data_IF_711199636520
#
_entry.id   IF_711199636520
#
_cell.length_a   1.000
_cell.length_b   1.000
_cell.length_c   1.000
_cell.angle_alpha   90.00
_cell.angle_beta   90.00
_cell.angle_gamma   90.00
#
_symmetry.space_group_name_H-M   'P 1'
#
loop_
_entity.id
_entity.type
_entity.pdbx_description
1 polymer ?
#
# COMPACT_ATOMS: atom_id res chain seq x y z
N UNK A 1 -9.95 -43.66 10.21
CA UNK A 1 -11.19 -42.11 9.61
C UNK A 1 -10.43 -40.67 9.65
N UNK A 2 -9.31 -40.46 9.96
CA UNK A 2 -8.72 -39.02 10.60
C UNK A 2 -7.29 -38.84 9.40
N UNK A 3 -6.71 -39.85 8.18
CA UNK A 3 -5.61 -39.11 7.38
C UNK A 3 -6.17 -39.01 6.19
N UNK A 4 -7.77 -39.19 5.84
CA UNK A 4 -7.86 -39.08 4.33
C UNK A 4 -8.02 -37.31 4.27
N UNK A 5 -8.26 -36.82 5.40
CA UNK A 5 -8.27 -35.28 5.08
C UNK A 5 -6.51 -34.50 5.10
N UNK A 6 -5.55 -35.17 5.26
CA UNK A 6 -4.30 -34.45 4.58
C UNK A 6 -4.23 -34.98 3.12
N UNK A 7 -4.54 -36.02 3.13
CA UNK A 7 -4.23 -36.32 1.63
C UNK A 7 -5.23 -35.33 0.39
N UNK A 8 -6.51 -35.10 0.95
CA UNK A 8 -7.48 -34.22 0.43
C UNK A 8 -6.63 -32.77 -0.15
N UNK A 9 -6.13 -32.33 1.32
CA UNK A 9 -5.75 -31.14 1.09
C UNK A 9 -4.10 -30.89 -0.20
N UNK A 10 -3.61 -32.15 0.32
CA UNK A 10 -2.09 -32.27 -1.14
C UNK A 10 -2.65 -32.49 -2.15
N UNK A 11 -3.80 -33.16 -2.33
CA UNK A 11 -4.24 -33.44 -3.49
C UNK A 11 -4.85 -32.41 -4.40
N UNK A 12 -5.47 -31.45 -3.33
CA UNK A 12 -6.16 -30.11 -4.01
C UNK A 12 -5.00 -28.68 -3.87
N UNK A 13 -3.50 -29.14 -3.78
CA UNK A 13 -2.69 -28.61 -3.52
C UNK A 13 -1.71 -28.61 -4.92
N UNK A 14 -1.85 -29.73 -5.61
CA UNK A 14 -1.70 -30.47 -7.27
C UNK A 14 -3.04 -30.50 -7.99
N UNK A 15 -3.00 -28.69 -8.31
CA UNK A 15 -3.46 -28.29 -9.67
C UNK A 15 -4.29 -29.32 -10.37
N UNK A 16 -5.44 -29.81 -10.29
CA UNK A 16 -6.05 -30.04 -11.04
C UNK A 16 -6.95 -29.63 -12.02
N UNK A 17 -6.28 -29.97 -13.77
CA UNK A 17 -6.23 -29.19 -14.86
C UNK A 17 -5.46 -27.89 -14.52
N UNK A 18 -4.36 -27.82 -14.22
CA UNK A 18 -3.83 -26.89 -14.91
C UNK A 18 -3.04 -27.90 -16.25
N UNK A 19 -3.06 -27.93 -17.40
CA UNK A 19 -2.29 -28.29 -18.29
C UNK A 19 -1.71 -27.34 -19.13
N UNK A 20 -1.70 -26.01 -18.29
CA UNK A 20 -0.48 -24.32 -18.95
C UNK A 20 -0.42 -23.62 -18.08
N UNK A 21 0.20 -23.60 -16.95
CA UNK A 21 0.47 -22.62 -15.54
C UNK A 21 0.01 -20.91 -16.16
N UNK A 22 0.68 -20.65 -17.34
CA UNK A 22 0.58 -19.28 -18.18
C UNK A 22 -0.90 -19.70 -18.39
N UNK A 23 -1.68 -20.27 -18.96
CA UNK A 23 -3.23 -20.13 -19.14
C UNK A 23 -3.75 -19.58 -17.76
N UNK A 24 -3.05 -20.80 -16.93
CA UNK A 24 -4.85 -20.13 -15.50
C UNK A 24 -3.77 -18.45 -14.81
N UNK A 25 -2.50 -18.29 -15.10
CA UNK A 25 -2.25 -17.00 -14.56
C UNK A 25 -3.01 -15.66 -15.69
N UNK A 26 -3.13 -16.00 -16.62
CA UNK A 26 -3.82 -15.21 -17.52
C UNK A 26 -5.49 -15.08 -17.05
N UNK A 27 -5.83 -16.66 -17.20
CA UNK A 27 -7.41 -16.41 -16.51
C UNK A 27 -7.68 -15.77 -15.04
N UNK A 28 -6.74 -15.85 -14.21
CA UNK A 28 -7.26 -15.09 -12.79
C UNK A 28 -7.30 -13.87 -12.88
N UNK A 29 -6.94 -12.98 -13.96
CA UNK A 29 -7.37 -11.54 -14.39
C UNK A 29 -8.78 -11.66 -15.24
N UNK A 30 -8.90 -12.60 -15.12
CA UNK A 30 -10.98 -12.31 -16.30
C UNK A 30 -11.59 -12.33 -14.94
N UNK A 31 -12.63 -11.25 -15.39
CA UNK A 31 -13.30 -10.56 -15.21
C UNK A 31 -13.32 -8.96 -14.89
N UNK A 32 -12.07 -8.68 -14.80
CA UNK A 32 -11.93 -6.94 -14.57
C UNK A 32 -11.89 -6.47 -16.12
N UNK A 33 -12.90 -5.20 -16.08
CA UNK A 33 -12.87 -4.29 -16.97
C UNK A 33 -11.98 -3.56 -17.22
N UNK A 34 -12.19 -3.21 -18.92
CA UNK A 34 -10.99 -2.38 -19.22
C UNK A 34 -10.97 -0.91 -18.57
N UNK A 35 -11.56 -0.44 -17.65
CA UNK A 35 -11.22 0.53 -16.61
C UNK A 35 -10.36 0.12 -15.61
N UNK A 36 -10.34 -0.90 -15.08
CA UNK A 36 -9.65 -1.37 -13.69
C UNK A 36 -8.25 -1.44 -14.26
N UNK A 37 -7.87 -2.19 -15.77
CA UNK A 37 -6.81 -2.14 -16.27
C UNK A 37 -6.20 -0.60 -16.53
N UNK A 38 -6.49 0.31 -16.88
CA UNK A 38 -6.50 1.46 -17.45
C UNK A 38 -5.95 2.10 -16.02
N UNK A 39 -6.91 1.63 -15.10
CA UNK A 39 -6.13 2.51 -13.43
C UNK A 39 -5.41 1.93 -13.31
N UNK A 40 -4.86 0.76 -13.30
CA UNK A 40 -3.47 -0.02 -12.92
C UNK A 40 -2.70 0.49 -13.91
N UNK A 41 -2.62 1.13 -14.93
CA UNK A 41 -2.13 1.29 -16.10
C UNK A 41 -1.76 2.88 -15.63
N UNK A 42 -2.42 3.85 -15.59
CA UNK A 42 -2.18 4.88 -14.77
C UNK A 42 -1.35 4.77 -13.38
N UNK A 43 -1.46 3.91 -12.47
CA UNK A 43 -1.07 4.02 -11.17
C UNK A 43 0.47 3.57 -11.07
N UNK A 44 0.39 2.59 -12.26
CA UNK A 44 2.09 2.05 -12.59
C UNK A 44 3.15 3.68 -13.03
N UNK A 45 2.15 4.35 -13.69
CA UNK A 45 3.29 4.86 -14.60
C UNK A 45 3.57 6.12 -13.29
N UNK A 46 2.55 6.49 -12.48
CA UNK A 46 2.32 7.37 -11.18
C UNK A 46 3.28 6.70 -10.36
N UNK A 47 3.26 5.24 -10.22
CA UNK A 47 4.69 4.88 -9.30
C UNK A 47 5.64 4.53 -10.20
N UNK A 48 5.97 4.28 -11.09
CA UNK A 48 7.05 4.53 -11.54
C UNK A 48 7.69 6.06 -11.73
N UNK A 49 7.35 6.67 -11.81
CA UNK A 49 7.72 8.31 -11.21
C UNK A 49 7.83 8.48 -10.14
N UNK A 50 7.81 7.53 -9.25
CA UNK A 50 7.36 8.24 -7.64
C UNK A 50 9.21 8.05 -7.37
N UNK A 51 10.27 8.56 -7.36
CA UNK A 51 11.71 8.61 -7.50
C UNK A 51 12.20 9.86 -6.67
N UNK A 52 11.45 10.91 -6.30
CA UNK A 52 11.80 11.97 -4.82
C UNK A 52 11.94 11.08 -3.39
N UNK A 53 10.44 10.56 -3.57
CA UNK A 53 10.76 10.05 -1.90
C UNK A 53 11.65 9.14 -1.32
N UNK A 54 12.26 8.21 -1.96
CA UNK A 54 13.51 7.33 -1.54
C UNK A 54 14.97 7.91 -1.75
N UNK A 55 15.04 9.17 -2.71
CA UNK A 55 16.52 10.12 -2.66
C UNK A 55 15.94 11.31 -1.95
N UNK A 56 15.02 11.57 -1.08
CA UNK A 56 14.42 12.96 -0.45
C UNK A 56 15.56 13.37 0.75
N UNK A 57 15.64 12.39 1.46
CA UNK A 57 16.79 11.98 2.41
C UNK A 57 18.36 12.73 2.17
N UNK A 58 18.49 11.97 1.18
CA UNK A 58 19.98 12.10 0.52
C UNK A 58 19.77 13.16 0.19
N UNK A 59 18.50 13.82 -0.68
CA UNK A 59 19.04 15.21 -1.36
C UNK A 59 18.93 16.31 -0.21
N UNK A 60 18.37 15.79 0.64
CA UNK A 60 18.32 17.08 2.15
C UNK A 60 19.60 17.01 2.45
N UNK A 61 20.29 16.12 2.96
CA UNK A 61 21.63 15.84 3.64
C UNK A 61 22.77 16.36 2.77
N UNK A 62 22.52 15.82 1.45
CA UNK A 62 24.31 15.71 0.71
C UNK A 62 23.99 17.61 -0.41
N UNK A 63 22.40 17.49 -0.57
CA UNK A 63 22.39 18.80 -1.53
C UNK A 63 22.34 20.02 -0.65
N UNK A 64 21.68 20.30 0.36
CA UNK A 64 20.78 20.75 1.09
C UNK A 64 21.97 21.32 2.38
N UNK A 65 22.80 20.74 2.50
CA UNK A 65 22.99 20.90 4.08
C UNK A 65 22.48 20.32 5.13
N UNK A 66 21.86 19.77 5.12
CA UNK A 66 20.36 19.74 6.65
C UNK A 66 21.39 18.71 7.40
N UNK A 67 20.75 19.02 8.93
CA UNK A 67 21.25 17.97 9.39
C UNK A 67 20.20 16.43 9.67
N UNK A 68 20.22 15.63 10.12
CA UNK A 68 19.65 14.30 10.47
C UNK A 68 18.64 14.55 11.19
N UNK A 69 18.56 15.41 12.19
CA UNK A 69 17.48 16.21 12.93
C UNK A 69 16.33 16.75 11.43
N UNK A 70 16.41 17.99 11.32
CA UNK A 70 16.29 18.86 10.23
C UNK A 70 15.74 17.52 8.70
N UNK A 71 16.18 16.92 8.36
CA UNK A 71 16.10 15.57 7.20
C UNK A 71 14.55 14.91 8.14
N UNK A 72 14.51 14.37 9.13
CA UNK A 72 13.99 13.90 10.41
C UNK A 72 12.77 14.64 10.65
N UNK A 73 12.89 15.68 10.56
CA UNK A 73 11.28 16.80 10.63
C UNK A 73 10.70 16.87 9.32
N UNK A 74 11.50 17.14 8.20
CA UNK A 74 11.01 17.18 7.46
C UNK A 74 9.97 16.00 6.63
N UNK A 75 10.88 14.70 7.11
CA UNK A 75 10.32 13.81 6.42
C UNK A 75 8.84 13.08 7.25
N UNK A 76 8.93 13.97 8.77
CA UNK A 76 7.98 13.72 9.61
C UNK A 76 6.48 14.51 9.02
N UNK A 77 7.37 15.76 8.65
CA UNK A 77 5.97 16.57 7.53
C UNK A 77 5.46 16.04 6.58
N UNK A 78 6.03 15.27 5.59
CA UNK A 78 5.41 14.17 4.29
C UNK A 78 4.61 13.27 5.39
N UNK A 79 4.75 12.66 6.12
CA UNK A 79 3.47 11.80 7.14
C UNK A 79 2.37 12.49 7.41
N UNK A 80 2.55 13.71 7.68
CA UNK A 80 1.53 14.18 8.20
C UNK A 80 0.79 14.65 6.72
N UNK A 81 0.83 15.35 6.30
CA UNK A 81 0.43 15.54 4.81
C UNK A 81 -0.07 14.08 4.29
N UNK A 82 0.09 13.38 4.23
CA UNK A 82 -0.31 11.90 4.08
C UNK A 82 -1.99 11.74 4.74
N UNK A 83 -1.74 11.53 6.26
CA UNK A 83 -2.22 11.66 6.91
C UNK A 83 -3.70 12.45 6.36
N UNK A 84 -3.68 14.24 6.21
CA UNK A 84 -4.54 14.87 6.22
C UNK A 84 -5.09 14.66 4.61
N UNK A 85 -4.20 14.62 3.90
CA UNK A 85 -4.25 13.92 2.39
C UNK A 85 -5.52 12.66 1.90
N UNK A 86 -5.31 12.01 2.89
CA UNK A 86 -5.84 10.24 2.88
C UNK A 86 -7.59 11.10 3.60
N UNK A 87 -7.65 11.65 4.68
CA UNK A 87 -9.10 12.29 5.25
C UNK A 87 -9.67 13.22 3.88
N UNK A 88 -9.07 13.89 3.63
CA UNK A 88 -9.17 15.35 3.38
C UNK A 88 -9.82 14.36 1.59
N UNK A 89 -8.98 13.47 0.89
CA UNK A 89 -9.47 12.54 -0.36
C UNK A 89 -10.54 11.90 -0.02
N UNK A 90 -10.82 11.43 0.96
CA UNK A 90 -12.40 10.70 1.30
C UNK A 90 -13.27 11.55 1.43
N UNK A 91 -13.18 12.62 1.72
CA UNK A 91 -14.16 13.76 1.90
C UNK A 91 -14.70 14.37 0.13
N UNK A 92 -13.52 14.60 -0.36
CA UNK A 92 -13.76 15.43 -1.31
C UNK A 92 -14.10 14.26 -2.93
N UNK A 93 -14.04 13.10 -2.95
CA UNK A 93 -14.18 12.10 -3.50
C UNK A 93 -16.01 11.53 -3.06
N UNK A 94 -16.42 12.18 -1.60
CA UNK A 94 -17.60 11.64 -2.10
C UNK A 94 -18.56 13.31 -1.94
N UNK A 95 -17.73 14.00 -1.86
CA UNK A 95 -18.73 15.64 -2.54
C UNK A 95 -18.09 16.30 -4.19
N UNK A 96 -17.19 15.59 -4.33
CA UNK A 96 -17.17 15.99 -5.88
C UNK A 96 -17.20 14.79 -6.99
N UNK A 97 -16.84 13.31 -6.73
CA UNK A 97 -16.78 12.50 -6.97
C UNK A 97 -15.53 12.23 -7.41
N UNK A 98 -14.74 11.19 -7.74
CA UNK A 98 -13.48 10.77 -7.69
C UNK A 98 -13.11 10.46 -8.56
N UNK A 99 -13.29 11.24 -10.15
CA UNK A 99 -12.44 11.79 -10.86
C UNK A 99 -12.10 13.00 -10.91
N UNK A 100 -13.22 13.64 -10.78
CA UNK A 100 -12.23 15.43 -10.11
C UNK A 100 -11.68 15.57 -8.81
N UNK A 101 -11.93 14.62 -8.18
CA UNK A 101 -10.81 14.68 -6.86
C UNK A 101 -9.35 13.98 -7.34
N UNK A 102 -9.27 12.91 -8.06
CA UNK A 102 -7.85 12.51 -9.09
C UNK A 102 -7.39 13.53 -9.78
N UNK A 103 -8.30 14.10 -11.27
CA UNK A 103 -7.41 15.22 -11.65
C UNK A 103 -7.17 16.16 -10.97
N UNK A 104 -7.57 16.64 -10.22
CA UNK A 104 -7.39 17.98 -8.78
C UNK A 104 -5.77 17.24 -8.03
N UNK A 105 -6.00 15.74 -7.75
CA UNK A 105 -4.50 15.66 -7.11
C UNK A 105 -3.30 15.49 -7.75
N UNK A 106 -3.35 14.96 -9.19
CA UNK A 106 -2.51 15.02 -10.35
C UNK A 106 -2.43 15.79 -10.25
N UNK A 107 -2.81 17.14 -11.03
CA UNK A 107 -2.53 18.26 -11.70
C UNK A 107 -1.68 19.32 -10.15
N UNK A 108 -2.61 19.26 -9.43
CA UNK A 108 -1.62 19.94 -8.09
C UNK A 108 -0.85 19.43 -8.12
N UNK A 109 -0.28 18.24 -8.03
CA UNK A 109 1.55 17.90 -7.62
C UNK A 109 2.10 17.84 -8.75
N UNK A 110 2.18 18.62 -9.68
CA UNK A 110 2.72 19.08 -10.88
C UNK A 110 3.65 20.28 -10.41
N UNK A 111 3.13 21.21 -10.04
CA UNK A 111 3.75 22.84 -9.63
C UNK A 111 4.48 22.32 -8.25
N UNK A 112 4.27 21.42 -7.55
CA UNK A 112 5.16 21.30 -6.36
C UNK A 112 5.98 20.27 -6.43
N UNK A 113 5.92 19.51 -7.29
CA UNK A 113 7.15 18.92 -7.66
C UNK A 113 8.40 19.98 -8.10
N UNK A 114 8.00 20.37 -9.43
CA UNK A 114 8.62 21.63 -9.70
C UNK A 114 9.37 22.81 -9.10
N UNK A 115 8.26 23.00 -7.76
CA UNK A 115 9.09 24.35 -7.06
C UNK A 115 9.91 23.55 -6.07
N UNK A 116 9.84 22.46 -5.42
CA UNK A 116 11.01 21.66 -4.63
C UNK A 116 11.85 21.97 -4.61
N UNK A 117 12.83 21.72 -5.92
CA UNK A 117 13.77 22.42 -5.75
C UNK A 117 14.66 23.73 -5.83
N UNK A 118 13.70 24.62 -5.77
CA UNK A 118 14.13 26.05 -5.25
C UNK A 118 13.98 26.56 -4.37
N UNK A 119 13.39 25.14 -3.48
CA UNK A 119 12.97 25.62 -1.57
C UNK A 119 14.52 25.18 -1.22
N UNK A 120 14.58 25.63 0.16
CA UNK A 120 16.62 25.66 0.42
C UNK A 120 16.49 25.85 2.07
N UNK A 121 15.45 25.98 2.74
CA UNK A 121 15.38 26.25 3.84
C UNK A 121 14.20 24.97 4.48
N UNK A 122 14.96 24.55 5.65
CA UNK A 122 14.28 23.72 6.14
C UNK A 122 12.67 23.87 6.63
N UNK A 123 12.21 25.26 6.90
CA UNK A 123 11.01 25.65 6.59
C UNK A 123 10.38 25.60 5.83
N UNK A 124 10.98 25.75 4.57
CA UNK A 124 10.04 25.70 3.19
C UNK A 124 10.21 24.33 3.03
N UNK A 125 11.51 23.87 2.34
CA UNK A 125 11.27 22.29 2.22
C UNK A 125 9.98 21.09 2.79
N UNK A 126 9.72 21.81 4.06
CA UNK A 126 8.63 20.82 5.00
C UNK A 126 7.47 21.14 4.77
N UNK A 127 7.18 22.75 4.59
CA UNK A 127 5.88 23.02 3.74
C UNK A 127 5.76 22.31 2.49
N UNK A 128 6.87 22.52 1.76
CA UNK A 128 6.65 22.39 0.21
C UNK A 128 6.33 20.93 0.63
N UNK A 129 7.40 19.45 1.06
CA UNK A 129 6.91 18.07 1.17
C UNK A 129 5.28 18.14 1.94
N UNK A 130 4.92 18.63 3.43
CA UNK A 130 3.64 18.43 3.65
C UNK A 130 2.71 18.68 2.41
N UNK A 131 2.62 19.95 1.70
CA UNK A 131 1.75 19.96 0.58
C UNK A 131 2.09 19.19 -0.53
N UNK A 132 3.15 18.74 -1.08
CA UNK A 132 3.19 17.22 -1.92
C UNK A 132 2.46 16.42 -1.33
N UNK A 133 2.68 15.74 0.01
CA UNK A 133 2.18 14.94 0.28
C UNK A 133 0.47 14.71 0.51
N UNK A 134 -0.02 15.70 1.43
CA UNK A 134 -1.57 15.94 1.26
C UNK A 134 -2.01 15.95 0.07
N UNK A 135 -1.59 16.71 -1.38
CA UNK A 135 -1.99 16.56 -2.34
C UNK A 135 -2.12 15.68 -3.18
N UNK A 136 -0.44 14.60 -2.95
CA UNK A 136 -0.93 13.37 -3.51
C UNK A 136 -1.24 12.27 -2.80
N UNK A 137 -1.52 11.78 -1.81
CA UNK A 137 -2.27 11.24 -0.85
C UNK A 137 -4.09 11.04 -1.19
N UNK A 138 -4.70 12.41 -1.37
CA UNK A 138 -6.28 12.94 -1.84
C UNK A 138 -6.24 11.32 -2.94
N UNK A 139 -5.19 11.30 -4.02
CA UNK A 139 -5.55 10.13 -5.24
C UNK A 139 -6.11 9.03 -4.41
N UNK A 140 -5.30 8.53 -3.21
CA UNK A 140 -5.38 6.98 -2.53
C UNK A 140 -7.29 6.70 -2.37
N UNK A 141 -8.13 7.07 -1.66
CA UNK A 141 -8.74 6.86 -1.68
C UNK A 141 -9.75 7.16 -2.61
N UNK A 142 -9.59 8.32 -3.47
CA UNK A 142 -10.60 8.42 -4.76
C UNK A 142 -9.92 7.03 -6.14
N UNK A 143 -8.78 7.12 -6.01
CA UNK A 143 -8.67 5.82 -6.69
C UNK A 143 -9.43 4.11 -6.21
N UNK A 144 -9.09 4.27 -4.71
CA UNK A 144 -9.96 2.72 -5.03
C UNK A 144 -11.70 2.80 -4.56
N UNK A 145 -12.42 4.00 -4.75
CA UNK A 145 -13.71 4.31 -5.50
C UNK A 145 -13.71 4.36 -6.51
N UNK A 146 -12.55 4.77 -7.34
CA UNK A 146 -12.85 4.30 -9.18
C UNK A 146 -12.63 2.44 -9.72
N UNK A 147 -11.90 2.20 -8.72
CA UNK A 147 -11.67 0.57 -8.67
C UNK A 147 -13.02 -0.07 -8.31
N UNK A 148 -13.75 0.20 -6.65
CA UNK A 148 -14.21 -0.61 -6.55
C UNK A 148 -15.99 0.22 -7.46
N UNK A 149 -15.95 1.10 -8.20
CA UNK A 149 -17.32 1.31 -9.33
C UNK A 149 -16.71 0.54 -10.51
N UNK A 150 -15.46 0.38 -11.15
CA UNK A 150 -15.77 0.13 -12.52
C UNK A 150 -15.67 -1.98 -11.79
N UNK A 151 -15.71 -2.16 -10.82
CA UNK A 151 -15.43 -4.04 -10.99
C UNK A 151 -16.93 -4.09 -9.88
N UNK A 152 -17.34 -5.07 -10.72
CA UNK A 152 -18.36 -6.21 -10.18
C UNK A 152 -18.11 -6.41 -8.51
N UNK A 153 -19.04 -6.72 -7.88
CA UNK A 153 -18.72 -7.12 -6.70
C UNK A 153 -17.73 -8.38 -6.32
N UNK A 154 -18.40 -9.25 -6.85
CA UNK A 154 -17.64 -10.74 -7.23
C UNK A 154 -16.24 -10.48 -7.30
N UNK A 155 -15.41 -9.56 -7.89
CA UNK A 155 -13.95 -9.08 -8.87
C UNK A 155 -13.76 -7.93 -7.94
N UNK A 156 -13.97 -7.24 -7.11
CA UNK A 156 -13.42 -6.30 -6.07
C UNK A 156 -11.94 -6.47 -6.15
N UNK A 157 -11.95 -7.55 -5.26
CA UNK A 157 -10.89 -8.02 -4.50
C UNK A 157 -9.41 -8.23 -5.50
N UNK A 158 -9.95 -8.90 -6.42
CA UNK A 158 -8.88 -8.68 -7.78
C UNK A 158 -8.70 -7.74 -8.60
N UNK A 159 -9.74 -6.80 -8.35
CA UNK A 159 -9.01 -5.14 -9.05
C UNK A 159 -8.11 -4.33 -7.78
N UNK A 160 -8.30 -4.55 -6.61
CA UNK A 160 -7.37 -3.82 -5.47
C UNK A 160 -6.05 -4.78 -5.95
N UNK A 161 -5.77 -6.33 -5.71
CA UNK A 161 -4.87 -6.79 -6.13
C UNK A 161 -3.81 -6.17 -7.37
N UNK A 162 -4.78 -6.59 -8.69
CA UNK A 162 -4.25 -5.96 -9.62
C UNK A 162 -3.50 -4.28 -9.62
N UNK A 163 -4.64 -3.36 -8.69
CA UNK A 163 -4.19 -2.06 -8.46
C UNK A 163 -2.37 -2.16 -7.76
N UNK A 164 -2.46 -3.29 -6.93
CA UNK A 164 -1.57 -3.22 -5.68
C UNK A 164 -0.22 -3.68 -6.67
N UNK A 165 -0.16 -4.73 -7.52
CA UNK A 165 0.48 -5.30 -8.52
C UNK A 165 0.85 -3.91 -9.22
N UNK A 166 0.35 -3.60 -9.70
CA UNK A 166 1.36 -2.16 -10.43
C UNK A 166 1.51 -1.04 -9.11
N UNK A 167 1.18 -1.00 -8.42
CA UNK A 167 1.74 0.11 -7.16
C UNK A 167 3.42 -0.72 -7.17
N UNK A 168 3.40 -2.16 -6.50
CA UNK A 168 4.66 -2.79 -6.57
C UNK A 168 5.79 -2.87 -7.53
N UNK A 169 5.18 -2.89 -8.52
CA UNK A 169 5.47 -2.89 -9.98
C UNK A 169 6.29 -1.73 -10.24
N UNK A 170 6.19 -0.36 -9.97
CA UNK A 170 6.19 0.91 -10.26
C UNK A 170 7.18 1.29 -9.27
N UNK A 171 7.01 0.60 -7.69
CA UNK A 171 7.97 1.03 -6.46
C UNK A 171 9.60 -0.14 -6.80
N UNK A 172 9.32 -0.89 -7.91
CA UNK A 172 10.69 -2.01 -7.64
C UNK A 172 11.16 -0.89 -9.43
N UNK A 173 10.68 -0.23 -10.05
CA UNK A 173 11.28 0.12 -11.36
C UNK A 173 11.71 1.68 -10.89
N UNK A 174 10.25 3.01 -10.05
CA UNK A 174 11.00 4.11 -9.72
C UNK A 174 12.01 4.48 -9.03
N UNK A 175 12.92 3.66 -8.14
CA UNK A 175 13.90 4.16 -7.29
C UNK A 175 15.64 3.81 -8.21
N UNK A 176 15.18 2.71 -9.46
CA UNK A 176 16.08 2.30 -9.99
C UNK A 176 16.49 3.52 -11.42
N UNK A 177 15.27 4.07 -11.63
CA UNK A 177 15.20 5.21 -12.42
C UNK A 177 15.65 6.35 -11.95
N UNK A 178 15.21 6.56 -10.80
CA UNK A 178 15.59 7.93 -9.52
C UNK A 178 17.16 7.72 -9.51
N UNK A 179 18.08 6.37 -9.24
CA UNK A 179 19.28 6.46 -8.97
C UNK A 179 19.77 7.07 -10.23
N UNK A 180 19.40 6.26 -11.09
CA UNK A 180 20.37 7.34 -12.36
C UNK A 180 20.29 8.26 -12.99
N UNK A 181 18.83 9.24 -12.67
CA UNK A 181 18.54 10.63 -13.10
C UNK A 181 19.57 11.20 -11.37
N UNK A 182 19.24 10.80 -10.11
CA UNK A 182 19.90 11.12 -9.47
C UNK A 182 21.95 11.43 -9.37
N UNK A 183 22.15 10.30 -9.86
CA UNK A 183 23.62 10.65 -10.28
C UNK A 183 24.39 11.83 -11.67
N UNK A 184 23.08 12.73 -12.26
CA UNK A 184 23.15 13.02 -13.28
C UNK A 184 22.76 14.44 -12.29
N UNK A 185 21.82 14.73 -11.72
CA UNK A 185 21.82 16.27 -10.84
C UNK A 185 20.09 15.44 -10.11
N UNK A 186 20.02 15.85 -8.88
CA UNK A 186 18.84 15.82 -7.90
C UNK A 186 18.06 16.00 -8.42
N UNK A 187 17.99 17.34 -9.03
CA UNK A 187 16.80 18.20 -9.93
C UNK A 187 16.12 17.19 -10.78
N UNK A 188 16.37 16.30 -11.43
CA UNK A 188 15.84 15.52 -12.35
C UNK A 188 15.20 14.79 -11.57
N UNK A 189 14.90 14.32 -10.37
CA UNK A 189 14.28 13.75 -9.48
C UNK A 189 13.16 14.32 -9.87
N UNK A 190 13.11 15.50 -9.35
CA UNK A 190 11.58 16.37 -9.68
C UNK A 190 10.98 16.66 -10.82
N UNK A 191 12.13 16.69 -11.81
CA UNK A 191 11.38 16.70 -12.86
C UNK A 191 10.59 15.35 -13.54
N UNK A 192 11.32 14.52 -13.48
CA UNK A 192 10.93 13.08 -13.30
C UNK A 192 9.89 13.12 -12.82
N UNK A 193 9.75 12.85 -11.76
CA UNK A 193 8.35 13.25 -10.83
C UNK A 193 6.78 13.96 -11.83
N UNK A 194 7.29 14.85 -12.01
CA UNK A 194 6.39 15.77 -12.53
C UNK A 194 6.02 15.38 -14.08
N UNK A 195 6.75 15.00 -14.82
CA UNK A 195 6.74 14.39 -16.02
C UNK A 195 6.16 13.08 -15.63
N UNK A 196 6.10 12.27 -14.87
CA UNK A 196 5.30 11.05 -14.75
C UNK A 196 3.53 11.66 -14.15
N UNK A 197 4.01 12.23 -13.04
CA UNK A 197 2.51 12.75 -12.75
C UNK A 197 1.82 13.66 -13.88
N UNK A 198 2.47 14.04 -14.82
CA UNK A 198 1.87 14.64 -15.81
C UNK A 198 1.30 13.49 -17.06
N UNK A 199 1.86 12.79 -17.29
CA UNK A 199 1.40 11.65 -18.36
C UNK A 199 0.40 10.82 -17.72
N UNK A 200 0.67 10.47 -16.07
CA UNK A 200 -0.03 9.55 -15.49
C UNK A 200 -1.93 10.54 -15.98
N UNK A 201 -1.54 11.68 -15.82
CA UNK A 201 -3.00 13.12 -15.70
C UNK A 201 -3.22 13.21 -16.85
N UNK A 202 -2.52 13.22 -18.71
CA UNK A 202 -2.92 12.68 -19.07
C UNK A 202 -3.68 11.80 -19.80
N UNK A 203 -2.90 10.36 -19.75
CA UNK A 203 -3.92 9.22 -19.84
C UNK A 203 -5.21 9.18 -19.20
N UNK A 204 -5.03 9.45 -17.87
CA UNK A 204 -6.48 9.35 -17.18
C UNK A 204 -7.90 10.25 -17.40
N UNK A 205 -7.24 11.60 -17.50
CA UNK A 205 -8.45 12.76 -18.56
C UNK A 205 -8.55 11.96 -19.68
N UNK A 206 -7.57 11.65 -20.29
CA UNK A 206 -8.17 11.41 -21.90
C UNK A 206 -9.13 10.06 -22.05
N UNK A 207 -8.35 8.80 -21.19
CA UNK A 207 -9.94 7.94 -21.35
C UNK A 207 -10.57 8.01 -20.12
N UNK A 208 -10.42 8.70 -19.52
CA UNK A 208 -11.78 8.78 -18.27
C UNK A 208 -12.84 9.49 -17.97
N UNK A 209 -12.94 10.68 -18.94
CA UNK A 209 -13.30 11.72 -19.30
C UNK A 209 -15.20 12.30 -19.64
N UNK A 210 -15.16 10.65 -20.73
CA UNK A 210 -16.29 10.17 -21.78
C UNK A 210 -16.86 9.44 -20.55
N UNK A 211 -16.26 8.86 -19.80
CA UNK A 211 -16.50 7.44 -18.70
C UNK A 211 -17.09 7.61 -17.48
N UNK A 212 -17.08 8.55 -16.71
CA UNK A 212 -17.46 8.74 -15.37
C UNK A 212 -18.74 9.23 -15.23
N UNK A 213 -19.38 8.69 -14.18
CA UNK A 213 -20.63 9.11 -13.67
C UNK A 213 -20.78 10.50 -13.22
N UNK A 214 -22.25 10.99 -13.66
CA UNK A 214 -22.46 12.11 -13.63
C UNK A 214 -22.72 11.72 -11.99
N UNK A 215 -22.52 12.70 -10.54
CA UNK A 215 -22.92 12.97 -9.83
C UNK A 215 -24.22 13.58 -9.48
N UNK A 216 -25.04 12.97 -9.42
CA UNK A 216 -26.68 13.59 -9.66
C UNK A 216 -26.44 14.62 -7.88
N UNK A 217 -27.33 15.68 -8.31
CA UNK A 217 -27.75 16.63 -6.98
C UNK A 217 -28.24 15.44 -5.48
N UNK A 218 -29.42 14.45 -6.10
CA UNK A 218 -30.03 13.66 -5.38
C UNK A 218 -28.87 12.84 -4.31
N UNK A 219 -27.78 12.43 -5.46
CA UNK A 219 -26.65 11.07 -4.67
C UNK A 219 -25.94 12.33 -3.75
N UNK A 220 -25.91 13.63 -4.54
CA UNK A 220 -25.16 14.66 -2.90
C UNK A 220 -25.96 14.66 -1.59
N UNK A 221 -27.11 15.00 -2.01
CA UNK A 221 -27.81 14.92 -0.75
C UNK A 221 -28.28 13.82 -0.18
N UNK A 222 -28.31 12.49 -0.74
CA UNK A 222 -28.02 11.36 -0.03
C UNK A 222 -26.60 11.22 0.66
N UNK A 223 -25.60 12.03 0.39
CA UNK A 223 -24.41 11.86 0.94
C UNK A 223 -24.09 12.40 2.18
N UNK A 224 -25.07 13.34 2.13
CA UNK A 224 -25.22 14.17 3.49
C UNK A 224 -26.06 13.86 4.29
N UNK A 225 -26.82 12.82 4.30
CA UNK A 225 -27.89 12.12 5.12
C UNK A 225 -27.25 10.56 5.55
N UNK A 226 -26.26 10.30 4.89
CA UNK A 226 -25.51 8.93 5.45
C UNK A 226 -24.66 9.26 6.35
N UNK A 227 -24.65 8.31 7.23
CA UNK A 227 -23.95 7.87 8.75
C UNK A 227 -22.43 8.21 8.53
N UNK A 228 -21.11 9.00 8.93
CA UNK A 228 -20.36 9.25 8.87
C UNK A 228 -19.43 7.65 8.92
N UNK A 229 -18.43 7.23 8.64
CA UNK A 229 -17.67 5.69 8.98
C UNK A 229 -16.81 5.61 10.10
N UNK A 230 -16.89 7.15 10.52
CA UNK A 230 -15.91 7.05 11.87
C UNK A 230 -17.07 6.85 12.88
N UNK A 231 -18.12 6.91 12.52
CA UNK A 231 -19.12 6.65 13.74
C UNK A 231 -19.58 5.30 14.15
N UNK A 232 -19.37 4.40 13.09
CA UNK A 232 -19.67 2.85 13.46
C UNK A 232 -17.99 2.26 14.18
N UNK A 233 -18.27 2.33 15.63
CA UNK A 233 -17.39 1.90 16.41
C UNK A 233 -16.73 0.19 15.24
N UNK A 234 -17.33 -0.80 14.93
CA UNK A 234 -17.16 -1.80 14.09
C UNK A 234 -15.76 -1.42 13.27
N UNK A 235 -16.00 -0.22 12.28
CA UNK A 235 -15.49 0.28 10.98
C UNK A 235 -14.27 1.16 12.07
N UNK A 236 -14.37 1.88 12.89
CA UNK A 236 -13.29 2.19 13.64
C UNK A 236 -12.01 1.05 14.55
N UNK A 237 -12.61 -0.14 14.87
CA UNK A 237 -12.01 -1.09 15.12
C UNK A 237 -11.16 -2.05 14.42
N UNK A 238 -12.07 -2.05 13.01
CA UNK A 238 -11.40 -2.40 11.97
C UNK A 238 -10.11 -1.70 11.53
N UNK A 239 -10.55 -0.50 11.61
CA UNK A 239 -9.42 0.77 11.08
C UNK A 239 -7.81 0.63 12.12
N UNK A 240 -8.23 0.13 13.30
CA UNK A 240 -7.24 0.54 14.06
C UNK A 240 -6.28 -0.61 13.83
N UNK A 241 -7.15 -1.99 13.74
CA UNK A 241 -6.58 -3.29 13.72
C UNK A 241 -5.69 -3.44 12.19
N UNK A 242 -6.44 -3.06 10.90
CA UNK A 242 -5.43 -2.92 9.70
C UNK A 242 -4.40 -1.65 10.27
N UNK A 243 -3.91 -0.37 10.96
CA UNK A 243 -2.95 0.15 11.33
C UNK A 243 -2.03 -0.02 12.17
N UNK A 244 -2.74 -1.41 13.04
CA UNK A 244 -1.61 -2.31 13.85
C UNK A 244 -1.17 -3.27 12.72
N UNK A 245 -1.64 -3.96 11.43
CA UNK A 245 -1.51 -4.76 11.00
C UNK A 245 -0.10 -4.21 9.74
N UNK A 246 -0.32 -2.78 9.99
CA UNK A 246 0.45 -1.83 9.01
C UNK A 246 1.83 -1.23 9.69
N UNK A 247 1.25 -1.27 10.86
CA UNK A 247 2.84 -0.65 11.48
C UNK A 247 3.87 -1.84 11.85
N UNK A 248 3.52 -3.16 11.92
CA UNK A 248 4.24 -4.69 11.92
C UNK A 248 4.99 -4.63 10.20
N UNK A 249 3.70 -4.65 9.26
CA UNK A 249 3.95 -4.84 8.26
C UNK A 249 5.52 -3.86 7.47
N UNK A 250 4.78 -2.50 7.54
CA UNK A 250 6.29 -1.48 7.04
C UNK A 250 7.51 -1.15 8.01
N UNK A 251 7.90 -1.91 8.78
CA UNK A 251 9.02 -2.68 9.28
C UNK A 251 10.05 -2.77 8.11
N UNK A 252 8.94 -3.36 7.03
CA UNK A 252 10.01 -3.67 5.77
C UNK A 252 10.54 -2.78 5.19
N UNK A 253 10.03 -1.56 5.55
CA UNK A 253 10.65 -0.39 4.68
C UNK A 253 11.84 0.30 5.61
N UNK A 254 11.73 0.43 7.36
CA UNK A 254 12.22 1.13 7.92
C UNK A 254 13.58 -0.03 8.37
N UNK A 255 13.42 -0.90 9.28
CA UNK A 255 14.21 -1.33 10.45
C UNK A 255 14.18 -2.91 9.72
N UNK A 256 13.37 -3.36 8.32
CA UNK A 256 13.96 -4.62 8.14
C UNK A 256 15.82 -4.47 7.15
N UNK A 257 15.78 -3.10 6.29
CA UNK A 257 17.08 -2.94 5.18
C UNK A 257 18.12 -2.51 6.29
N UNK A 258 17.76 -2.05 7.47
CA UNK A 258 19.06 -1.82 8.81
C UNK A 258 19.14 -3.18 9.53
N UNK A 259 18.50 -3.92 9.63
CA UNK A 259 18.67 -5.48 9.99
C UNK A 259 19.54 -6.34 9.30
N UNK A 260 19.56 -5.92 7.63
CA UNK A 260 20.14 -6.62 6.75
C UNK A 260 21.53 -5.88 6.69
N UNK A 261 21.80 -4.55 6.76
CA UNK A 261 22.99 -3.70 6.87
C UNK A 261 23.64 -4.27 8.25
N UNK A 262 23.17 -3.73 9.10
CA UNK A 262 23.74 -4.17 10.71
C UNK A 262 24.43 -5.31 11.35
N UNK A 263 22.68 -6.08 10.97
CA UNK A 263 22.66 -7.58 11.24
C UNK A 263 23.80 -8.49 10.75
N UNK A 264 23.44 -8.36 8.98
CA UNK A 264 24.09 -9.34 8.65
C UNK A 264 25.23 -8.89 7.43
N UNK A 265 25.56 -7.23 8.01
CA UNK A 265 26.62 -7.01 6.96
C UNK A 265 26.30 -6.61 5.26
N UNK A 266 25.49 -7.12 5.28
CA UNK A 266 25.14 -7.26 3.59
C UNK A 266 25.20 -5.67 2.81
N UNK A 267 25.80 -5.46 1.74
CA UNK A 267 25.96 -4.40 0.74
C UNK A 267 24.55 -3.90 0.16
N UNK A 268 24.52 -2.25 0.09
CA UNK A 268 23.02 -1.71 -0.12
C UNK A 268 22.71 -2.48 -1.62
N UNK A 269 23.35 -3.12 -2.51
CA UNK A 269 23.31 -3.57 -3.73
C UNK A 269 22.50 -5.36 -3.48
N UNK A 270 22.91 -6.01 -2.10
CA UNK A 270 22.09 -7.32 -1.80
C UNK A 270 21.50 -6.85 -1.24
N UNK A 271 20.38 -5.41 -0.05
CA UNK A 271 19.52 -5.37 -0.24
C UNK A 271 18.85 -5.42 -0.87
N UNK A 272 18.70 -4.19 -2.29
CA UNK A 272 18.14 -4.08 -2.99
C UNK A 272 17.80 -5.10 -3.92
N UNK A 273 18.40 -6.24 -4.39
CA UNK A 273 18.37 -7.27 -4.60
C UNK A 273 16.60 -8.09 -3.86
N UNK A 274 17.33 -8.35 -2.42
CA UNK A 274 16.12 -8.65 -1.25
C UNK A 274 15.10 -8.26 -1.59
N UNK A 275 15.21 -6.83 -1.79
CA UNK A 275 13.76 -5.92 -1.71
C UNK A 275 13.43 -5.93 -3.28
N UNK A 276 13.97 -6.07 -4.11
CA UNK A 276 13.98 -6.42 -5.13
C UNK A 276 13.23 -7.60 -6.01
N UNK A 277 13.50 -8.53 -5.07
CA UNK A 277 12.70 -10.19 -5.02
C UNK A 277 11.16 -9.87 -4.62
N UNK A 278 11.06 -8.97 -3.71
CA UNK A 278 9.45 -8.96 -2.51
C UNK A 278 8.60 -8.49 -3.86
N UNK A 279 8.81 -7.50 -4.64
CA UNK A 279 7.76 -7.00 -5.54
C UNK A 279 7.97 -7.77 -7.25
N UNK A 280 8.59 -8.07 -7.16
CA UNK A 280 8.67 -9.74 -8.02
C UNK A 280 7.72 -10.78 -7.85
N UNK A 281 8.11 -11.25 -6.81
CA UNK A 281 7.31 -12.62 -6.20
C UNK A 281 5.72 -11.80 -5.62
N UNK A 282 6.07 -10.92 -6.10
CA UNK A 282 4.17 -10.22 -5.66
C UNK A 282 3.69 -10.09 -7.04
N UNK A 283 4.11 -9.53 -8.01
CA UNK A 283 3.69 -9.27 -9.66
C UNK A 283 3.52 -10.83 -10.22
N UNK A 284 4.56 -12.40 -9.87
CA UNK A 284 4.23 -13.20 -9.95
C UNK A 284 3.40 -14.10 -9.40
N UNK A 285 2.62 -13.52 -8.45
CA UNK A 285 1.69 -14.77 -7.36
C UNK A 285 0.53 -14.09 -6.81
N UNK A 286 0.82 -13.15 -6.69
CA UNK A 286 -0.41 -12.17 -5.92
C UNK A 286 -1.96 -12.49 -6.84
N UNK A 287 -2.21 -12.47 -7.99
CA UNK A 287 -3.61 -12.87 -8.84
C UNK A 287 -3.83 -14.49 -8.54
N UNK A 288 -2.69 -15.68 -8.56
CA UNK A 288 -2.62 -16.74 -8.45
C UNK A 288 -3.39 -17.04 -7.24
N UNK A 289 -2.73 -16.52 -5.63
CA UNK A 289 -2.82 -16.45 -4.71
C UNK A 289 -4.09 -16.64 -4.06
N UNK A 290 -4.59 -15.28 -4.69
CA UNK A 290 -6.00 -14.40 -4.46
C UNK A 290 -6.69 -14.94 -5.34
N UNK A 291 -6.81 -15.53 -6.02
CA UNK A 291 -7.79 -16.68 -7.08
C UNK A 291 -8.21 -17.60 -5.97
N UNK A 292 -6.91 -18.46 -5.66
CA UNK A 292 -7.24 -19.71 -5.13
C UNK A 292 -7.42 -19.72 -3.43
N UNK A 293 -7.07 -18.76 -2.57
CA UNK A 293 -7.49 -18.10 -1.44
C UNK A 293 -8.83 -18.02 -0.91
N UNK A 294 -9.64 -17.10 -2.37
CA UNK A 294 -10.90 -16.79 -2.26
C UNK A 294 -11.83 -18.00 -2.44
N UNK A 295 -11.33 -19.02 -3.22
CA UNK A 295 -12.04 -20.13 -3.31
C UNK A 295 -12.74 -21.20 -2.43
N UNK A 296 -11.67 -21.11 -1.45
CA UNK A 296 -11.42 -22.29 -0.14
C UNK A 296 -11.61 -21.25 0.98
N UNK A 297 -11.29 -20.07 0.95
CA UNK A 297 -11.54 -19.26 2.56
C UNK A 297 -12.37 -18.18 2.44
N UNK A 298 -12.91 -17.95 3.88
CA UNK A 298 -13.56 -16.84 4.28
C UNK A 298 -12.77 -15.44 4.19
N UNK A 299 -13.12 -14.64 3.74
CA UNK A 299 -12.17 -13.27 4.02
C UNK A 299 -11.87 -12.99 5.30
N UNK A 300 -12.16 -13.14 5.92
CA UNK A 300 -11.90 -12.88 7.61
C UNK A 300 -10.67 -14.33 7.72
N UNK A 301 -10.92 -15.16 7.37
CA UNK A 301 -9.33 -16.17 7.29
C UNK A 301 -8.33 -15.93 6.81
N UNK A 302 -8.72 -15.54 5.49
CA UNK A 302 -7.56 -14.92 5.06
C UNK A 302 -6.83 -13.62 4.91
N UNK A 303 -7.74 -12.58 6.17
CA UNK A 303 -7.06 -11.26 6.69
C UNK A 303 -6.36 -12.05 8.28
N UNK A 304 -6.88 -12.52 8.48
CA UNK A 304 -6.24 -13.57 10.11
C UNK A 304 -4.84 -14.11 9.72
N UNK A 305 -5.16 -15.11 8.79
CA UNK A 305 -3.80 -15.37 7.97
C UNK A 305 -2.81 -14.89 7.69
N UNK A 306 -3.17 -13.48 6.79
CA UNK A 306 -2.46 -13.02 6.46
C UNK A 306 -1.77 -12.20 7.34
N UNK A 307 -2.35 -11.75 8.41
CA UNK A 307 -1.70 -10.74 10.15
C UNK A 307 -0.82 -11.87 10.12
N UNK A 308 -0.87 -13.13 10.70
CA UNK A 308 0.02 -14.40 11.50
C UNK A 308 1.10 -14.35 10.16
N UNK A 309 1.33 -14.56 8.82
CA UNK A 309 2.52 -14.49 7.83
C UNK A 309 3.01 -13.70 8.36
N UNK A 310 2.68 -12.07 8.93
CA UNK A 310 3.19 -11.34 8.78
C UNK A 310 4.39 -11.08 10.49
N UNK A 311 3.77 -11.77 10.84
CA UNK A 311 3.88 -12.07 12.53
C UNK A 311 5.20 -13.12 12.01
N UNK A 312 4.93 -14.27 11.70
CA UNK A 312 5.57 -15.01 11.34
C UNK A 312 7.14 -14.73 10.56
N UNK A 313 7.16 -13.81 9.64
CA UNK A 313 8.01 -13.60 9.21
C UNK A 313 9.10 -12.57 9.25
N UNK A 314 8.95 -11.68 10.57
CA UNK A 314 9.90 -11.45 11.35
C UNK A 314 10.15 -12.60 12.41
N UNK A 315 9.65 -13.17 13.07
CA UNK A 315 9.55 -14.33 14.15
C UNK A 315 11.14 -14.76 13.41
N UNK A 316 11.00 -15.53 12.25
CA UNK A 316 11.98 -16.08 11.56
C UNK A 316 13.24 -15.58 11.76
N UNK A 317 13.57 -14.49 11.65
CA UNK A 317 14.53 -14.12 11.61
C UNK A 317 15.47 -13.79 12.99
N UNK A 318 14.52 -14.40 13.77
CA UNK A 318 15.84 -14.92 15.15
C UNK A 318 15.93 -16.07 14.93
N UNK A 319 15.69 -16.83 14.16
CA UNK A 319 15.82 -18.41 14.59
C UNK A 319 17.19 -18.99 13.74
N UNK A 320 17.36 -18.01 12.96
CA UNK A 320 18.85 -18.22 11.93
C UNK A 320 19.50 -17.34 11.38
N UNK A 321 20.54 -16.94 11.41
CA UNK A 321 21.30 -16.09 10.39
C UNK A 321 21.72 -16.16 9.01
N UNK A 322 21.39 -17.03 8.66
CA UNK A 322 21.20 -17.43 7.06
C UNK A 322 20.96 -16.54 5.65
N UNK A 323 21.46 -16.19 4.93
CA UNK A 323 20.55 -15.65 4.03
C UNK A 323 19.37 -16.23 3.28
N UNK A 324 19.53 -17.61 3.05
CA UNK A 324 17.91 -18.34 2.94
C UNK A 324 16.74 -18.06 4.06
N UNK A 325 17.64 -17.25 5.42
CA UNK A 325 16.34 -17.39 6.14
C UNK A 325 15.49 -15.86 5.51
N UNK A 326 16.43 -14.83 5.03
CA UNK A 326 16.08 -13.63 4.95
C UNK A 326 15.21 -13.71 3.57
N UNK A 327 15.64 -14.92 2.88
CA UNK A 327 14.80 -15.00 1.15
C UNK A 327 13.10 -15.76 1.91
N UNK A 328 13.47 -16.74 2.80
CA UNK A 328 12.17 -17.07 3.56
C UNK A 328 11.34 -16.08 4.01
N UNK A 329 11.87 -15.30 5.00
CA UNK A 329 11.12 -14.38 6.05
C UNK A 329 10.49 -13.50 4.83
N UNK A 330 10.86 -13.05 3.96
CA UNK A 330 10.70 -11.86 2.75
C UNK A 330 9.57 -12.30 2.23
N UNK A 331 9.44 -13.80 1.78
CA UNK A 331 8.55 -14.33 0.89
C UNK A 331 7.24 -14.73 2.11
N UNK A 332 7.63 -14.92 2.97
CA UNK A 332 6.35 -14.47 4.31
C UNK A 332 5.69 -13.75 4.29
N UNK A 333 6.27 -12.42 4.03
CA UNK A 333 5.61 -11.38 4.07
C UNK A 333 5.16 -10.80 3.27
N UNK A 334 5.52 -11.09 1.87
CA UNK A 334 5.05 -11.20 0.89
C UNK A 334 3.59 -11.57 0.71
N UNK A 335 3.65 -13.17 0.98
CA UNK A 335 2.57 -14.14 1.08
C UNK A 335 1.05 -13.23 2.14
N UNK A 336 1.97 -12.64 3.23
CA UNK A 336 1.18 -11.74 4.15
C UNK A 336 0.35 -10.54 3.46
N UNK A 337 1.29 -10.14 2.93
CA UNK A 337 0.62 -9.04 2.19
C UNK A 337 -0.64 -8.99 1.11
N UNK A 338 -0.22 -10.06 -0.15
CA UNK A 338 -1.05 -10.67 -0.51
C UNK A 338 -2.60 -11.01 -0.04
N UNK A 339 -2.60 -11.85 1.18
CA UNK A 339 -3.43 -11.97 1.86
C UNK A 339 -4.18 -11.10 2.74
N UNK A 340 -3.46 -10.31 3.21
CA UNK A 340 -4.43 -9.24 3.83
C UNK A 340 -4.37 -8.13 3.28
N UNK A 341 -4.38 -7.36 2.29
CA UNK A 341 -4.21 -5.74 1.76
C UNK A 341 -5.50 -5.95 1.02
N UNK A 342 -5.76 -6.60 0.23
CA UNK A 342 -6.42 -6.54 -0.89
C UNK A 342 -8.27 -6.82 -0.25
N UNK A 343 -7.92 -7.83 0.89
CA UNK A 343 -9.04 -8.24 1.60
C UNK A 343 -9.48 -6.98 2.40
N UNK A 344 -8.86 -6.83 3.29
CA UNK A 344 -8.64 -5.40 4.06
C UNK A 344 -9.45 -4.59 3.17
N UNK A 345 -9.06 -3.60 2.33
CA UNK A 345 -9.76 -3.12 1.92
C UNK A 345 -11.08 -3.57 1.00
N UNK A 346 -11.22 -4.56 0.65
CA UNK A 346 -12.52 -5.40 0.28
C UNK A 346 -13.54 -5.38 1.38
N UNK A 347 -13.15 -5.23 2.42
CA UNK A 347 -13.72 -5.15 3.94
C UNK A 347 -14.78 -3.66 4.05
N UNK A 348 -13.80 -2.89 3.84
CA UNK A 348 -13.77 -1.18 3.60
C UNK A 348 -15.27 -1.27 2.43
N UNK A 349 -15.46 -1.28 0.98
CA UNK A 349 -16.02 -1.38 0.20
C UNK A 349 -17.06 -1.94 0.41
N UNK A 350 -17.24 -3.12 0.54
CA UNK A 350 -18.44 -4.21 1.11
C UNK A 350 -18.96 -3.40 2.58
N UNK A 351 -18.73 -3.08 3.27
CA UNK A 351 -19.53 -2.24 4.43
C UNK A 351 -19.56 -0.59 3.94
N UNK A 352 -19.86 -0.26 2.60
CA UNK A 352 -19.98 1.53 2.27
C UNK A 352 -21.16 1.23 1.08
N UNK A 353 -21.77 2.35 1.79
CA UNK A 353 -23.15 2.65 0.42
C UNK A 353 -22.26 3.48 -0.79
N UNK A 354 -22.97 3.79 -1.71
CA UNK A 354 -22.53 4.55 -2.80
C UNK A 354 -22.18 6.06 -3.00
N UNK A 355 -22.55 6.24 -1.52
CA UNK A 355 -22.99 7.71 -1.12
C UNK A 355 -21.73 8.44 -0.21
N UNK A 356 -20.73 7.18 0.24
CA UNK A 356 -20.24 7.53 1.74
C UNK A 356 -19.04 6.09 1.22
N UNK A 357 -18.93 5.72 0.30
CA UNK A 357 -17.67 4.60 -0.25
C UNK A 357 -16.27 5.84 -0.61
N UNK A 358 -16.57 7.05 -0.69
CA UNK A 358 -14.72 7.84 -0.41
C UNK A 358 -14.57 7.70 0.88
N UNK A 359 -15.24 8.12 2.00
CA UNK A 359 -15.06 8.16 3.29
C UNK A 359 -14.79 7.01 3.95
N UNK A 360 -14.93 5.55 3.79
CA UNK A 360 -14.80 4.27 4.10
C UNK A 360 -13.59 4.15 3.58
N UNK A 361 -12.92 4.33 2.06
CA UNK A 361 -11.98 4.40 1.29
C UNK A 361 -10.97 5.17 2.17
N UNK A 362 -11.02 6.64 2.10
CA UNK A 362 -10.37 7.19 3.20
C UNK A 362 -10.03 7.06 4.64
N UNK A 363 -11.20 6.15 5.42
CA UNK A 363 -10.42 5.02 6.64
C UNK A 363 -9.99 4.52 6.89
N UNK A 364 -10.02 3.70 5.00
CA UNK A 364 -8.95 2.63 4.83
C UNK A 364 -7.16 3.23 4.38
N UNK A 365 -7.13 4.26 3.68
CA UNK A 365 -5.99 4.98 3.85
C UNK A 365 -5.69 5.56 4.54
N UNK A 366 -6.01 6.17 5.66
CA UNK A 366 -5.83 6.90 6.81
C UNK A 366 -5.06 6.03 7.81
N UNK A 367 -5.46 4.37 7.97
CA UNK A 367 -5.11 3.35 8.61
C UNK A 367 -3.61 3.24 8.10
N UNK A 368 -3.15 2.93 7.00
CA UNK A 368 -1.69 2.97 6.23
C UNK A 368 -0.87 4.34 6.59
N UNK A 369 -1.59 5.18 6.30
CA UNK A 369 -1.00 6.69 6.16
C UNK A 369 0.09 6.72 7.74
N UNK A 370 -1.39 6.68 8.68
CA UNK A 370 -0.23 6.75 9.90
C UNK A 370 0.28 5.67 10.49
N UNK A 371 0.18 4.43 9.96
CA UNK A 371 1.21 3.86 10.01
C UNK A 371 3.36 3.70 8.92
N UNK A 372 2.70 4.33 8.34
CA UNK A 372 4.15 5.03 7.84
C UNK A 372 5.14 5.92 8.93
N UNK A 373 3.85 6.19 9.91
CA UNK A 373 4.62 7.70 11.32
C UNK A 373 5.12 6.65 12.02
N UNK A 374 4.38 5.35 12.64
CA UNK A 374 4.54 4.70 13.35
C UNK A 374 5.67 4.09 13.56
N UNK A 375 5.63 3.02 12.08
CA UNK A 375 6.40 1.72 12.05
C UNK A 375 7.87 2.33 12.49
N UNK A 376 8.87 3.32 11.83
CA UNK A 376 9.59 3.83 11.81
C UNK A 376 10.21 4.13 13.34
N UNK A 377 9.61 4.62 13.94
CA UNK A 377 9.35 5.47 14.97
C UNK A 377 9.79 4.43 16.13
N UNK A 378 8.48 3.26 15.97
CA UNK A 378 7.95 2.72 17.28
C UNK A 378 9.61 1.62 17.13
N UNK A 379 9.96 0.90 15.77
CA UNK A 379 10.82 -0.16 15.39
C UNK A 379 12.33 0.46 16.08
N UNK A 380 12.33 1.74 15.12
CA UNK A 380 14.02 1.83 15.79
C UNK A 380 14.11 2.39 17.26
N UNK A 381 12.95 2.50 17.89
CA UNK A 381 13.13 3.29 19.25
C UNK A 381 12.94 1.69 20.20
N UNK A 382 13.01 0.50 19.92
CA UNK A 382 12.61 -0.91 20.09
C UNK A 382 14.42 -0.93 19.54
N UNK A 383 14.93 -0.99 18.42
CA UNK A 383 16.32 -1.44 18.31
C UNK A 383 17.02 -0.70 19.31
N UNK A 384 17.32 0.35 19.32
CA UNK A 384 18.20 1.62 20.23
C UNK A 384 18.20 0.58 21.54
N UNK A 385 17.08 0.63 22.60
CA UNK A 385 17.17 -0.01 23.35
C UNK A 385 16.81 -1.64 24.18
N UNK A 386 16.98 -2.29 23.18
CA UNK A 386 16.65 -3.71 23.29
C UNK A 386 16.77 -4.42 21.83
N UNK A 387 17.53 -3.84 20.95
CA UNK A 387 17.92 -4.28 19.99
C UNK A 387 16.94 -5.51 18.77
N UNK A 388 17.23 -5.98 17.77
CA UNK A 388 16.42 -6.40 16.84
C UNK A 388 15.90 -8.19 17.25
N UNK A 389 16.32 -8.81 18.38
CA UNK A 389 15.95 -9.54 18.13
C UNK A 389 14.74 -9.43 19.12
N UNK A 390 14.61 -8.70 19.97
CA UNK A 390 13.54 -7.66 20.74
C UNK A 390 12.59 -7.25 19.71
N UNK A 391 12.93 -6.82 18.62
CA UNK A 391 11.60 -6.12 18.47
C UNK A 391 10.83 -7.41 17.17
N UNK A 392 11.57 -8.10 16.66
CA UNK A 392 11.20 -8.94 15.88
C UNK A 392 10.23 -10.02 16.99
N UNK A 393 10.58 -9.87 18.35
CA UNK A 393 9.32 -10.87 19.08
C UNK A 393 8.30 -10.38 19.12
N UNK A 394 8.15 -8.70 19.37
CA UNK A 394 7.66 -7.76 19.63
C UNK A 394 6.05 -7.25 18.82
N UNK A 395 7.31 -7.39 17.60
CA UNK A 395 6.33 -7.32 16.15
C UNK A 395 5.65 -8.59 15.86
N UNK A 396 5.93 -10.00 16.56
CA UNK A 396 5.40 -10.96 16.29
C UNK A 396 3.95 -11.41 16.81
N UNK A 397 4.32 -10.86 18.18
CA UNK A 397 3.43 -10.65 19.38
C UNK A 397 2.08 -9.67 18.93
N UNK A 398 2.25 -8.41 18.43
CA UNK A 398 1.49 -7.60 18.17
C UNK A 398 0.80 -8.03 16.99
N UNK A 399 1.02 -8.64 15.58
CA UNK A 399 0.50 -9.28 14.94
C UNK A 399 -0.28 -10.30 15.37
N UNK A 400 0.17 -11.47 16.71
CA UNK A 400 -0.95 -12.18 17.14
C UNK A 400 -2.23 -11.31 17.95
N UNK A 401 -1.78 -10.58 18.46
CA UNK A 401 -2.98 -9.84 19.11
C UNK A 401 -4.13 -9.00 18.02
N UNK A 402 -3.06 -8.49 16.90
CA UNK A 402 -4.12 -8.31 15.25
C UNK A 402 -4.61 -9.29 15.09
N UNK A 403 -4.36 -10.43 14.94
CA UNK A 403 -5.02 -11.54 14.08
C UNK A 403 -6.40 -11.97 15.02
N UNK A 404 -6.18 -12.17 15.85
CA UNK A 404 -6.78 -12.47 17.57
C UNK A 404 -8.19 -11.18 17.27
N UNK A 405 -7.85 -9.92 17.09
CA UNK A 405 -8.78 -8.95 17.10
C UNK A 405 -9.45 -8.96 16.02
N UNK A 406 -8.85 -9.25 14.60
CA UNK A 406 -9.48 -9.61 13.20
C UNK A 406 -10.48 -10.66 13.69
N UNK A 407 -10.36 -11.46 14.28
CA UNK A 407 -11.27 -13.21 14.71
C UNK A 407 -12.32 -12.27 15.50
N UNK A 408 -12.46 -11.82 16.30
CA UNK A 408 -13.09 -11.70 17.51
C UNK A 408 -14.30 -10.35 16.60
N UNK A 409 -13.77 -9.47 15.94
CA UNK A 409 -14.51 -8.03 15.19
C UNK A 409 -15.32 -8.96 14.10
N UNK A 410 -14.32 -9.37 13.24
CA UNK A 410 -15.54 -10.10 12.19
C UNK A 410 -16.34 -11.07 12.06
N UNK A 411 -16.34 -12.04 12.81
CA UNK A 411 -17.18 -12.88 13.70
C UNK A 411 -18.23 -11.93 14.23
N UNK A 412 -18.37 -10.67 15.00
CA UNK A 412 -19.38 -10.08 14.77
C UNK A 412 -19.58 -9.12 14.11
N UNK A 413 -19.23 -8.85 13.00
CA UNK A 413 -19.70 -8.07 11.99
C UNK A 413 -20.62 -9.18 10.80
N UNK A 414 -20.77 -10.73 11.24
CA UNK A 414 -21.26 -11.80 10.41
C UNK A 414 -20.45 -11.78 9.02
N UNK A 415 -19.19 -11.74 8.96
CA UNK A 415 -18.14 -11.85 7.65
C UNK A 415 -18.00 -12.83 7.60
N UNK A 416 -18.37 -13.77 7.27
CA UNK A 416 -17.98 -15.27 6.96
C UNK A 416 -17.58 -16.08 5.95
#
# INVERSE_FOLDING_TARGET
>A
MRLCRADMIFSYLCFPDVKNPFQYYINSFRGLSKEVWMLALVILINRTSAMVVPFLGVYMTQSLGFSLKETGMVLSCFGIGAVVGSYIGGVLTDKIGFYQTQVYSFFLTIPVFLILPELKTVFSVSLGVFMLSAIADVFRPANSVALSYYTPKENITKAFSLNRMAVNLGFSVGPALGGFLAGISYDWLFYGNALGAFLASCLFVYYFRSRMPRVTPEQKKLAREVESPYRNPRMVAFMILCALYAICFFQLLSTLPLFYKEGHHLSEFQIGIILGYSGLFIVLFEMIIVQVTGKFLSIANIIILGALFCGLAFVVLNLSYTLWMLYFSITLLCVSEILAMPYMSTVFVRNADDSNRGAYMGMYSLAFSVSHIFSPYAGTYTIEHWGFETLWWVTGGVTVVTAAGFYFLMRRMGAH
#
